data_IF_989914209077
#
_entry.id   IF_989914209077
#
_cell.length_a   1.000
_cell.length_b   1.000
_cell.length_c   1.000
_cell.angle_alpha   90.00
_cell.angle_beta   90.00
_cell.angle_gamma   90.00
#
_symmetry.space_group_name_H-M   'P 1'
#
loop_
_entity.id
_entity.type
_entity.pdbx_description
1 polymer ?
#
# COMPACT_ATOMS: atom_id res chain seq x y z
N UNK A 1 13.01 31.07 -8.97
CA UNK A 1 11.35 31.12 -9.09
C UNK A 1 11.10 29.43 -9.99
N UNK A 2 11.17 28.70 -9.02
CA UNK A 2 10.80 28.36 -7.92
C UNK A 2 11.90 27.26 -7.58
N UNK A 3 12.45 27.10 -6.37
CA UNK A 3 12.36 26.21 -5.64
C UNK A 3 11.86 24.68 -5.75
N UNK A 4 11.90 24.23 -6.20
CA UNK A 4 10.94 22.62 -5.80
C UNK A 4 11.79 21.88 -5.09
N UNK A 5 11.16 21.99 -3.36
CA UNK A 5 11.60 21.61 -2.33
C UNK A 5 10.58 20.10 -2.33
N UNK A 6 11.78 18.95 -2.75
CA UNK A 6 11.25 17.46 -2.46
C UNK A 6 11.46 17.19 -1.07
N UNK A 7 9.98 17.24 -0.92
CA UNK A 7 10.06 17.41 0.79
C UNK A 7 9.94 15.48 0.85
N UNK A 8 10.89 15.19 1.06
CA UNK A 8 11.80 13.86 1.67
C UNK A 8 10.84 12.70 2.71
N UNK A 9 9.54 11.80 2.04
CA UNK A 9 8.74 10.94 2.84
C UNK A 9 9.60 10.52 3.47
N UNK A 10 9.62 10.79 5.11
CA UNK A 10 10.64 10.17 6.06
C UNK A 10 9.68 8.94 6.44
N UNK A 11 10.24 7.73 6.40
CA UNK A 11 8.95 6.65 6.73
C UNK A 11 9.90 5.89 7.91
N UNK A 12 8.99 5.89 8.93
CA UNK A 12 9.32 5.25 10.14
C UNK A 12 8.71 3.89 10.45
N UNK A 13 9.00 2.72 10.43
CA UNK A 13 8.44 1.36 10.50
C UNK A 13 8.88 1.36 11.81
N UNK A 14 7.53 0.94 12.66
CA UNK A 14 7.68 -0.26 14.15
C UNK A 14 7.20 -1.76 13.60
N UNK A 15 8.04 -2.73 14.54
CA UNK A 15 7.79 -3.96 13.74
C UNK A 15 7.19 -4.44 15.33
N UNK A 16 5.69 -4.49 15.42
CA UNK A 16 5.50 -5.14 16.99
C UNK A 16 5.68 -6.88 16.89
N UNK A 17 6.03 -6.94 18.26
CA UNK A 17 6.25 -8.57 18.36
C UNK A 17 5.80 -10.01 17.69
N UNK A 18 6.42 -10.69 17.85
CA UNK A 18 6.95 -12.00 17.32
C UNK A 18 5.09 -12.84 17.34
N UNK A 19 4.59 -12.55 16.61
CA UNK A 19 3.27 -13.03 16.75
C UNK A 19 2.16 -12.59 15.63
N UNK A 20 2.14 -11.53 15.46
CA UNK A 20 1.89 -10.74 14.80
C UNK A 20 2.33 -9.89 13.59
N UNK A 21 2.85 -10.64 12.01
CA UNK A 21 3.15 -9.99 11.05
C UNK A 21 2.84 -8.28 10.69
N UNK A 22 2.28 -8.10 10.97
CA UNK A 22 1.47 -6.55 11.08
C UNK A 22 2.89 -5.60 11.31
N UNK A 23 3.29 -4.34 10.80
CA UNK A 23 3.88 -3.10 10.48
C UNK A 23 3.11 -2.37 10.63
N UNK A 24 3.42 -1.39 11.71
CA UNK A 24 2.33 -0.32 11.50
C UNK A 24 3.45 0.99 11.00
N UNK A 25 2.78 1.58 9.94
CA UNK A 25 3.60 2.24 9.21
C UNK A 25 3.15 3.96 9.48
N UNK A 26 4.23 4.79 9.97
CA UNK A 26 4.12 6.26 10.08
C UNK A 26 4.81 7.05 9.52
N UNK A 27 4.20 7.81 8.28
CA UNK A 27 5.10 8.63 8.00
C UNK A 27 4.48 10.03 7.63
N UNK A 28 5.08 10.74 7.29
CA UNK A 28 4.55 12.39 7.07
C UNK A 28 4.35 12.69 5.16
N UNK A 29 3.11 12.34 5.14
CA UNK A 29 2.63 12.71 3.91
C UNK A 29 2.72 13.66 3.38
N UNK A 30 3.02 14.43 1.84
CA UNK A 30 2.59 15.97 1.63
C UNK A 30 1.49 16.21 1.18
N UNK A 31 1.01 17.11 1.55
CA UNK A 31 -0.22 17.79 1.57
C UNK A 31 -1.57 17.32 -0.14
N UNK A 32 -0.34 17.72 -0.69
CA UNK A 32 -0.61 17.46 -2.59
C UNK A 32 -1.06 16.05 -2.48
N UNK A 33 -0.49 15.13 -2.26
CA UNK A 33 -0.59 13.67 -2.33
C UNK A 33 -1.73 13.09 -1.35
N UNK A 34 -1.90 13.64 -0.29
CA UNK A 34 -2.74 13.00 0.88
C UNK A 34 -4.38 13.74 0.33
N UNK A 35 -4.36 15.42 -0.47
CA UNK A 35 -5.07 15.61 -1.19
C UNK A 35 -5.88 14.52 -2.16
N UNK A 36 -5.06 14.68 -3.00
CA UNK A 36 -5.05 13.69 -4.15
C UNK A 36 -5.48 12.33 -4.03
N UNK A 37 -5.20 11.34 -2.87
CA UNK A 37 -5.24 10.23 -2.47
C UNK A 37 -6.97 10.11 -1.71
N UNK A 38 -7.44 11.57 -1.00
CA UNK A 38 -8.71 11.63 -0.54
C UNK A 38 -9.89 11.66 -1.50
N UNK A 39 -9.19 12.28 -2.64
CA UNK A 39 -9.96 12.91 -3.85
C UNK A 39 -10.41 11.12 -4.44
N UNK A 40 -9.02 10.60 -4.65
CA UNK A 40 -9.47 9.20 -5.42
C UNK A 40 -10.65 8.07 -4.48
N UNK A 41 -10.07 8.19 -3.22
CA UNK A 41 -11.17 7.76 -2.49
C UNK A 41 -12.18 7.71 -2.47
N UNK A 42 -12.75 9.20 -2.49
CA UNK A 42 -14.36 9.47 -2.27
C UNK A 42 -14.75 9.36 -3.95
N UNK A 43 -14.00 9.01 -4.86
CA UNK A 43 -14.68 8.59 -6.73
C UNK A 43 -14.99 7.33 -6.44
N UNK A 44 -14.40 6.16 -5.91
CA UNK A 44 -14.09 4.70 -5.43
C UNK A 44 -14.54 4.45 -4.49
N UNK A 45 -16.09 4.04 -3.94
CA UNK A 45 -16.65 3.85 -2.46
C UNK A 45 -16.33 2.34 -1.94
N UNK A 46 -15.47 1.57 -3.21
CA UNK A 46 -14.92 0.01 -2.80
C UNK A 46 -13.55 0.12 -2.12
N UNK A 47 -12.96 1.51 -2.49
CA UNK A 47 -11.72 1.78 -2.06
C UNK A 47 -11.47 2.60 -0.40
N UNK A 48 -10.73 1.87 0.37
CA UNK A 48 -10.64 2.44 1.71
C UNK A 48 -8.73 2.91 1.91
N UNK A 49 -8.06 4.03 2.63
CA UNK A 49 -7.15 3.97 2.64
C UNK A 49 -6.05 2.77 2.40
N UNK A 50 -5.84 1.85 3.61
CA UNK A 50 -5.73 0.97 3.73
C UNK A 50 -4.97 0.02 2.20
N UNK A 51 -6.06 -0.07 1.65
CA UNK A 51 -6.48 -0.77 0.12
C UNK A 51 -5.71 -0.10 -0.97
N UNK A 52 -5.60 1.30 -0.70
CA UNK A 52 -4.62 1.60 -1.88
C UNK A 52 -3.10 2.25 -1.60
N UNK A 53 -3.17 2.12 0.04
CA UNK A 53 -1.81 1.96 0.14
C UNK A 53 -0.95 0.79 -0.07
N UNK A 54 -1.72 -0.36 0.12
CA UNK A 54 -1.41 -1.68 -0.34
C UNK A 54 -1.23 -2.00 -1.87
N UNK A 55 -2.02 -1.40 -2.25
CA UNK A 55 -1.82 -1.71 -4.23
C UNK A 55 -0.72 -1.15 -4.40
N UNK A 56 -0.54 0.60 -4.40
CA UNK A 56 0.84 1.43 -4.27
C UNK A 56 1.95 0.78 -4.33
N UNK A 57 2.33 -0.02 -2.57
CA UNK A 57 3.33 -0.77 -1.94
C UNK A 57 3.90 -1.84 -2.99
N UNK A 58 2.49 -2.60 -2.94
CA UNK A 58 2.80 -3.59 -4.01
C UNK A 58 3.08 -3.66 -5.86
N UNK A 59 2.62 -2.71 -5.63
CA UNK A 59 3.00 -1.85 -7.59
C UNK A 59 4.24 -1.26 -7.39
N UNK A 60 4.59 -1.01 -6.63
CA UNK A 60 6.00 -0.47 -6.56
C UNK A 60 6.79 -1.35 -6.43
N UNK A 61 6.84 -2.30 -5.51
CA UNK A 61 7.52 -3.50 -5.51
C UNK A 61 7.72 -4.12 -6.85
N UNK A 62 6.63 -4.43 -7.35
CA UNK A 62 6.48 -5.33 -8.47
C UNK A 62 7.27 -4.37 -9.80
N UNK A 63 6.88 -2.97 -10.29
CA UNK A 63 7.96 -2.04 -10.46
C UNK A 63 8.96 -1.79 -10.58
N UNK A 64 9.75 -2.27 -9.09
CA UNK A 64 11.38 -2.36 -9.00
C UNK A 64 12.04 -3.70 -9.41
N UNK A 65 11.23 -4.47 -9.91
CA UNK A 65 11.80 -6.21 -10.13
C UNK A 65 11.59 -6.81 -8.79
N UNK A 66 10.85 -6.67 -7.61
CA UNK A 66 10.64 -7.41 -6.87
C UNK A 66 9.88 -8.69 -7.63
N UNK A 67 10.53 -9.73 -7.87
CA UNK A 67 9.95 -11.14 -8.44
C UNK A 67 9.41 -12.20 -7.12
N UNK A 68 8.25 -11.81 -6.83
CA UNK A 68 7.86 -12.76 -5.41
C UNK A 68 6.54 -12.63 -6.06
N UNK A 69 5.68 -14.04 -6.24
CA UNK A 69 4.56 -14.54 -6.59
C UNK A 69 3.51 -13.84 -5.52
N UNK A 70 3.97 -13.70 -4.17
CA UNK A 70 3.16 -13.32 -2.84
C UNK A 70 2.87 -11.80 -3.25
N UNK A 71 3.99 -10.84 -3.79
CA UNK A 71 3.43 -9.05 -3.85
C UNK A 71 2.83 -9.18 -5.07
N UNK A 72 2.93 -9.96 -6.15
CA UNK A 72 2.15 -9.81 -7.56
C UNK A 72 0.77 -10.36 -7.03
N UNK A 73 0.63 -11.43 -6.23
CA UNK A 73 -0.27 -11.72 -6.24
C UNK A 73 -1.55 -10.13 -4.81
N UNK A 74 -0.53 -9.81 -3.88
CA UNK A 74 -1.18 -8.78 -2.99
C UNK A 74 -1.55 -7.48 -4.03
N UNK A 75 -0.67 -7.13 -5.13
CA UNK A 75 -0.96 -6.29 -6.27
C UNK A 75 -2.45 -6.61 -6.78
N UNK A 76 -2.91 -7.80 -7.24
CA UNK A 76 -3.83 -7.53 -7.87
C UNK A 76 -5.28 -8.10 -7.05
N UNK A 77 -4.96 -8.85 -6.15
CA UNK A 77 -5.95 -8.51 -4.83
C UNK A 77 -6.27 -7.02 -4.50
N UNK A 78 -5.62 -6.31 -4.37
CA UNK A 78 -6.23 -4.85 -4.13
C UNK A 78 -6.85 -4.00 -5.51
N UNK A 79 -6.27 -4.89 -6.34
CA UNK A 79 -7.51 -4.43 -7.39
C UNK A 79 -8.51 -4.34 -7.82
N UNK A 80 -8.45 -5.57 -8.16
CA UNK A 80 -9.59 -6.74 -7.61
C UNK A 80 -10.35 -7.18 -7.07
N UNK A 81 -11.21 -6.52 -6.00
CA UNK A 81 -12.12 -6.75 -5.15
C UNK A 81 -12.92 -7.59 -4.63
N UNK A 82 -13.56 -7.68 -6.15
CA UNK A 82 -15.02 -8.88 -6.69
C UNK A 82 -14.34 -10.85 -6.60
N UNK A 83 -13.01 -11.09 -5.79
CA UNK A 83 -12.73 -12.19 -6.00
C UNK A 83 -13.02 -12.90 -4.52
N UNK A 84 -13.90 -13.04 -4.18
CA UNK A 84 -13.79 -14.01 -2.97
C UNK A 84 -12.80 -15.37 -2.82
N UNK A 85 -12.12 -15.64 -3.56
CA UNK A 85 -11.26 -16.66 -3.62
C UNK A 85 -9.82 -16.16 -3.24
N UNK A 86 -9.55 -14.99 -3.23
CA UNK A 86 -7.92 -14.42 -3.62
C UNK A 86 -7.38 -14.41 -2.46
N UNK A 87 -8.41 -13.64 -0.86
CA UNK A 87 -7.77 -13.05 0.01
C UNK A 87 -7.64 -14.32 1.06
N UNK A 88 -7.92 -15.98 1.19
CA UNK A 88 -7.91 -16.35 2.26
C UNK A 88 -6.45 -17.31 1.81
N UNK A 89 -5.51 -16.91 0.93
CA UNK A 89 -3.91 -17.35 1.33
C UNK A 89 -3.06 -16.88 2.02
N UNK A 90 -3.35 -15.76 2.63
CA UNK A 90 -1.94 -14.94 3.50
C UNK A 90 -1.90 -15.91 4.76
N UNK A 91 -2.79 -16.35 4.92
CA UNK A 91 -2.62 -17.50 6.77
C UNK A 91 -1.81 -19.05 6.64
N UNK A 92 -1.84 -19.11 4.90
CA UNK A 92 -1.10 -20.86 4.56
C UNK A 92 0.47 -20.40 4.27
N UNK A 93 1.15 -19.76 4.45
CA UNK A 93 2.60 -19.58 4.40
C UNK A 93 2.83 -19.51 6.06
N UNK A 94 2.85 -20.74 6.39
CA UNK A 94 3.90 -21.12 7.88
C UNK A 94 5.02 -22.40 7.46
#
# INVERSE_FOLDING_TARGET
MESGSAAGLKISAEALSAGETMVSLRAEVPEPLLAAMRSFIERHPNWDQYRLFQAALAGFLVQNGVDSRPVTRCYLANLFPSQPGFRDASNSCR
#
